data_IF_956834268584
#
_entry.id   IF_956834268584
#
_cell.length_a   1.000
_cell.length_b   1.000
_cell.length_c   1.000
_cell.angle_alpha   90.00
_cell.angle_beta   90.00
_cell.angle_gamma   90.00
#
_symmetry.space_group_name_H-M   'P 1'
#
loop_
_entity.id
_entity.type
_entity.pdbx_description
1 polymer ?
#
# COMPACT_ATOMS: atom_id res chain seq x y z
N UNK A 1 3.48 18.47 15.44
CA UNK A 1 4.06 17.50 16.66
C UNK A 1 2.79 16.51 16.56
N UNK A 2 1.76 16.67 16.76
CA UNK A 2 1.02 16.26 17.02
C UNK A 2 0.24 14.40 16.05
N UNK A 3 0.30 15.37 14.44
CA UNK A 3 0.31 14.37 13.24
C UNK A 3 1.45 13.90 13.02
N UNK A 4 2.48 13.89 13.12
CA UNK A 4 3.64 13.47 12.99
C UNK A 4 4.19 12.09 14.06
N UNK A 5 3.63 12.04 15.43
CA UNK A 5 3.19 11.16 16.20
C UNK A 5 2.37 10.34 15.99
N UNK A 6 0.76 10.52 15.51
CA UNK A 6 0.28 9.87 14.70
C UNK A 6 0.74 9.00 13.86
N UNK A 7 1.16 9.93 12.91
CA UNK A 7 1.89 9.01 11.50
C UNK A 7 2.34 8.02 12.04
N UNK A 8 3.78 8.29 12.90
CA UNK A 8 4.90 7.30 13.24
C UNK A 8 4.00 5.92 13.82
N UNK A 9 2.81 6.19 15.04
CA UNK A 9 2.36 5.60 15.32
C UNK A 9 1.22 4.23 14.49
N UNK A 10 0.87 5.13 13.53
CA UNK A 10 0.03 4.11 12.52
C UNK A 10 1.04 3.21 12.24
N UNK A 11 2.03 3.71 11.38
CA UNK A 11 2.91 2.83 10.35
C UNK A 11 3.55 1.81 11.59
N UNK A 12 3.37 2.22 12.68
CA UNK A 12 4.17 0.60 13.94
C UNK A 12 2.75 0.25 14.22
N UNK A 13 1.53 0.65 14.33
CA UNK A 13 0.38 -0.29 14.47
C UNK A 13 0.21 -1.15 13.31
N UNK A 14 -0.25 -0.01 11.93
CA UNK A 14 -0.62 -1.58 10.70
C UNK A 14 0.43 -1.91 10.63
N UNK A 15 2.29 -2.22 10.24
CA UNK A 15 3.03 -3.07 10.06
C UNK A 15 3.18 -3.81 11.43
N UNK A 16 2.55 -3.80 12.35
CA UNK A 16 2.57 -4.84 13.49
C UNK A 16 1.08 -6.02 13.33
N UNK A 17 0.19 -5.02 13.05
CA UNK A 17 -0.34 -5.66 12.34
C UNK A 17 -0.46 -6.75 11.28
N UNK A 18 0.22 -6.44 10.19
CA UNK A 18 0.20 -6.92 9.04
C UNK A 18 1.35 -8.50 9.22
N UNK A 19 2.31 -7.85 9.84
CA UNK A 19 3.04 -9.04 10.57
C UNK A 19 2.13 -10.24 11.76
N UNK A 20 1.29 -9.47 12.34
CA UNK A 20 0.50 -10.50 13.48
C UNK A 20 -0.53 -11.20 12.57
N UNK A 21 -1.12 -10.67 11.58
CA UNK A 21 -1.73 -11.44 10.43
C UNK A 21 -1.20 -12.77 9.69
N UNK A 22 0.28 -12.20 9.46
CA UNK A 22 1.10 -13.17 8.85
C UNK A 22 1.20 -14.35 10.37
N UNK A 23 1.38 -13.83 11.03
CA UNK A 23 1.87 -15.29 12.24
C UNK A 23 0.90 -15.72 12.45
N UNK A 24 -0.47 -14.90 12.52
CA UNK A 24 -1.30 -16.26 13.00
C UNK A 24 -2.49 -17.02 12.01
N UNK A 25 -2.58 -16.39 10.81
CA UNK A 25 -3.19 -16.71 9.46
C UNK A 25 -2.61 -16.98 8.34
N UNK A 26 -0.99 -17.24 8.38
CA UNK A 26 -0.10 -16.82 7.37
C UNK A 26 -0.55 -16.20 6.30
N UNK A 27 0.02 -16.34 5.03
CA UNK A 27 -0.96 -15.78 3.45
C UNK A 27 -2.26 -15.55 3.94
N UNK A 28 -2.92 -15.87 4.32
CA UNK A 28 -4.20 -15.39 4.05
C UNK A 28 -4.41 -14.29 5.08
N UNK A 29 -3.94 -13.90 6.06
CA UNK A 29 -3.66 -12.89 6.49
C UNK A 29 -3.56 -11.75 6.40
N UNK A 30 -2.30 -11.86 5.31
CA UNK A 30 -2.16 -10.60 4.00
C UNK A 30 -3.03 -10.33 3.46
N UNK A 31 -3.49 -11.47 2.82
CA UNK A 31 -4.89 -10.73 1.82
C UNK A 31 -5.53 -10.25 2.62
N UNK A 32 -5.98 -10.14 3.26
CA UNK A 32 -7.09 -9.72 4.55
C UNK A 32 -6.89 -8.47 4.53
N UNK A 33 -5.46 -8.26 4.79
CA UNK A 33 -5.04 -6.95 5.75
C UNK A 33 -5.08 -6.16 4.12
N UNK A 34 -4.38 -6.35 3.16
CA UNK A 34 -3.85 -6.24 1.80
C UNK A 34 -5.28 -5.66 0.96
N UNK A 35 -6.45 -6.35 1.28
CA UNK A 35 -7.82 -6.22 0.91
C UNK A 35 -8.68 -4.94 1.89
N UNK A 36 -8.42 -4.42 3.33
CA UNK A 36 -8.74 -3.55 3.78
C UNK A 36 -8.06 -2.35 3.76
N UNK A 37 -6.83 -2.70 3.97
CA UNK A 37 -5.81 -1.35 3.86
C UNK A 37 -5.79 -0.77 2.26
N UNK A 38 -6.49 -1.45 1.18
CA UNK A 38 -7.03 -0.57 -0.15
C UNK A 38 -8.24 0.15 -0.08
N UNK A 39 -8.75 -0.57 0.51
CA UNK A 39 -10.27 0.25 0.89
C UNK A 39 -9.98 1.28 1.57
N UNK A 40 -9.28 0.85 2.57
CA UNK A 40 -9.13 2.36 3.42
C UNK A 40 -8.43 3.42 2.76
N UNK A 41 -7.42 2.93 2.35
CA UNK A 41 -6.28 4.00 1.66
C UNK A 41 -6.98 4.64 1.03
N UNK A 42 -8.47 4.47 0.22
CA UNK A 42 -8.76 5.04 -0.69
C UNK A 42 -9.83 6.22 0.17
N UNK A 43 -10.43 6.15 1.20
CA UNK A 43 -10.77 6.95 1.31
C UNK A 43 -9.91 7.86 2.44
N UNK A 44 -8.77 7.60 3.55
CA UNK A 44 -7.86 8.40 3.89
C UNK A 44 -7.09 9.19 2.47
N UNK A 45 -7.21 8.81 1.68
CA UNK A 45 -6.56 9.63 0.08
C UNK A 45 -7.15 11.33 0.67
N UNK A 46 -8.58 11.11 0.71
CA UNK A 46 -9.29 12.05 0.83
C UNK A 46 -8.74 13.29 2.02
N UNK A 47 -8.24 12.79 3.01
CA UNK A 47 -8.36 13.36 4.43
C UNK A 47 -6.43 14.01 4.15
N UNK A 48 -6.21 15.34 4.02
CA UNK A 48 -5.47 15.82 3.88
C UNK A 48 -4.60 16.44 5.66
N UNK A 49 -3.67 16.08 5.98
CA UNK A 49 -2.90 16.21 7.17
C UNK A 49 -1.67 17.69 6.72
N UNK A 50 -1.15 18.12 8.06
CA UNK A 50 0.19 18.66 7.63
C UNK A 50 0.84 17.91 8.86
N UNK A 51 2.00 17.35 8.30
CA UNK A 51 2.89 16.59 9.49
C UNK A 51 4.48 17.08 8.42
N UNK A 52 5.52 17.23 9.40
CA UNK A 52 7.10 17.29 8.71
C UNK A 52 7.16 18.81 8.49
N UNK A 53 6.16 19.49 8.04
CA UNK A 53 6.15 20.56 7.61
C UNK A 53 6.42 20.21 5.95
N UNK A 54 5.05 19.51 5.60
CA UNK A 54 4.61 19.16 4.15
C UNK A 54 3.24 18.89 4.66
N UNK A 55 2.50 19.17 3.57
CA UNK A 55 0.94 18.44 3.31
C UNK A 55 1.06 17.09 2.85
N UNK A 56 0.21 16.40 2.99
CA UNK A 56 0.16 15.42 2.24
C UNK A 56 -1.03 14.07 2.53
N UNK A 57 -1.39 13.39 1.90
CA UNK A 57 -2.65 12.56 1.80
C UNK A 57 -2.53 11.50 3.14
N UNK A 58 -3.48 11.40 4.06
CA UNK A 58 -2.72 10.54 5.26
C UNK A 58 -3.40 9.19 4.60
N UNK A 59 -3.87 8.43 3.50
CA UNK A 59 -3.41 6.99 2.80
C UNK A 59 -2.57 6.52 2.31
N UNK A 60 -1.04 7.67 2.67
CA UNK A 60 0.14 7.12 2.00
C UNK A 60 0.52 6.36 2.74
N UNK A 61 0.00 6.35 3.94
CA UNK A 61 0.76 5.08 5.22
C UNK A 61 0.05 3.85 5.14
N UNK A 62 -1.30 3.71 4.98
CA UNK A 62 -1.93 2.55 4.50
C UNK A 62 -1.38 1.96 2.99
N UNK A 63 -1.28 2.76 2.19
CA UNK A 63 -0.67 2.82 0.70
C UNK A 63 0.51 1.92 0.97
N UNK A 64 1.49 2.36 1.63
CA UNK A 64 3.28 2.14 1.82
C UNK A 64 2.86 0.13 2.38
N UNK A 65 2.11 -0.10 3.32
CA UNK A 65 1.52 -1.23 3.98
C UNK A 65 1.54 -2.46 2.91
N UNK A 66 0.49 -2.06 1.88
CA UNK A 66 0.03 -2.61 0.49
C UNK A 66 1.74 -3.18 -0.02
N UNK A 67 3.01 -2.48 -0.18
CA UNK A 67 4.55 -2.88 -0.74
C UNK A 67 4.23 -3.45 0.21
N UNK A 68 4.78 -3.46 1.77
CA UNK A 68 4.97 -4.08 2.66
C UNK A 68 4.69 -5.66 2.60
N UNK A 69 3.40 -5.70 2.36
CA UNK A 69 2.63 -7.12 2.23
C UNK A 69 2.98 -7.78 0.65
N UNK A 70 3.37 -7.29 -0.56
CA UNK A 70 3.74 -8.01 -1.21
C UNK A 70 5.15 -8.40 -1.42
N UNK A 71 6.25 -7.51 -0.57
CA UNK A 71 7.40 -7.88 -0.18
C UNK A 71 7.41 -8.74 0.69
N UNK A 72 6.92 -9.05 1.81
CA UNK A 72 6.77 -10.41 2.56
C UNK A 72 6.08 -11.78 1.52
N UNK A 73 5.26 -11.59 0.91
CA UNK A 73 4.70 -12.30 0.46
C UNK A 73 5.50 -12.91 -0.78
N UNK A 74 6.12 -11.96 -1.35
CA UNK A 74 7.47 -12.15 -2.42
C UNK A 74 8.45 -13.28 -1.57
N UNK A 75 9.06 -12.75 -0.92
CA UNK A 75 10.50 -13.14 -0.02
C UNK A 75 9.41 -14.48 0.43
N UNK A 76 8.60 -14.83 1.40
CA UNK A 76 8.14 -15.83 2.10
C UNK A 76 7.70 -17.14 1.06
N UNK A 77 6.27 -16.23 0.07
CA UNK A 77 5.71 -17.67 -0.18
C UNK A 77 5.72 -17.68 -1.85
N UNK A 78 6.53 -16.15 -2.43
CA UNK A 78 7.12 -16.53 -3.63
C UNK A 78 5.99 -15.60 -4.76
N UNK A 79 6.21 -15.10 -5.51
CA UNK A 79 5.55 -14.53 -6.75
C UNK A 79 3.98 -14.70 -6.63
N UNK A 80 3.85 -15.80 -7.22
CA UNK A 80 2.34 -16.62 -7.20
C UNK A 80 1.50 -15.59 -6.33
N UNK A 81 1.68 -16.08 -4.80
CA UNK A 81 1.41 -15.28 -3.63
C UNK A 81 1.17 -14.11 -4.00
N UNK A 82 2.34 -13.13 -3.76
CA UNK A 82 2.65 -11.63 -4.13
C UNK A 82 1.27 -10.92 -5.22
N UNK A 83 1.07 -11.65 -6.59
CA UNK A 83 0.41 -11.39 -7.23
C UNK A 83 -1.20 -11.27 -7.07
N UNK A 84 -1.41 -12.38 -6.39
CA UNK A 84 -2.70 -12.50 -5.72
C UNK A 84 -3.50 -11.94 -4.64
N UNK A 85 -2.41 -11.23 -4.04
CA UNK A 85 -2.41 -9.90 -2.69
C UNK A 85 -3.05 -8.75 -3.77
N UNK A 86 -2.42 -8.52 -5.00
CA UNK A 86 -2.67 -7.26 -5.73
C UNK A 86 -3.67 -7.61 -6.26
N UNK A 87 -4.13 -8.71 -7.05
CA UNK A 87 -5.19 -8.73 -7.32
C UNK A 87 -6.69 -8.56 -6.19
N UNK A 88 -6.17 -9.50 -4.87
CA UNK A 88 -7.29 -9.09 -4.19
C UNK A 88 -7.41 -7.79 -3.48
N UNK A 89 -6.20 -6.73 -3.52
CA UNK A 89 -6.35 -5.32 -3.08
C UNK A 89 -7.22 -4.63 -4.39
N UNK A 90 -6.97 -5.22 -6.09
CA UNK A 90 -7.68 -4.43 -6.96
C UNK A 90 -9.05 -4.90 -6.98
N UNK A 91 -9.81 -6.09 -6.49
CA UNK A 91 -10.74 -6.77 -6.56
C UNK A 91 -11.60 -5.76 -5.62
N UNK A 92 -11.06 -6.16 -4.35
CA UNK A 92 -11.52 -5.08 -3.14
C UNK A 92 -11.59 -3.33 -3.04
N UNK A 93 -10.94 -3.06 -3.80
CA UNK A 93 -10.86 -1.45 -4.28
C UNK A 93 -12.48 -1.48 -5.45
N UNK A 94 -12.31 -2.10 -6.78
CA UNK A 94 -13.38 -1.94 -7.87
C UNK A 94 -14.97 -2.81 -6.73
N UNK A 95 -14.93 -3.19 -5.57
CA UNK A 95 -16.21 -3.64 -5.31
C UNK A 95 -16.43 -2.87 -3.88
N UNK A 96 -15.95 -1.93 -3.36
CA UNK A 96 -15.74 -0.34 -2.28
C UNK A 96 -16.19 0.42 -3.81
N UNK A 97 -15.30 0.87 -4.59
CA UNK A 97 -15.99 1.85 -5.46
C UNK A 97 -17.61 1.49 -6.37
N UNK A 98 -18.10 0.38 -6.74
CA UNK A 98 -19.61 0.05 -6.72
C UNK A 98 -20.36 0.19 -5.73
N UNK A 99 -19.99 -0.11 -4.64
CA UNK A 99 -20.90 -0.47 -3.36
C UNK A 99 -20.65 1.50 -3.22
N UNK A 100 -19.88 1.81 -2.74
CA UNK A 100 -19.73 3.62 -2.62
C UNK A 100 -20.45 4.48 -3.34
N UNK A 101 -20.43 3.94 -5.11
CA UNK A 101 -20.87 4.71 -5.78
C UNK A 101 -22.53 4.27 -5.74
N UNK A 102 -22.72 3.12 -5.11
CA UNK A 102 -24.38 2.90 -5.10
C UNK A 102 -25.30 3.43 -3.74
N UNK A 103 -24.80 3.84 -3.02
CA UNK A 103 -24.95 4.56 -1.71
C UNK A 103 -25.83 5.90 -1.80
N UNK A 104 -25.48 6.79 -3.62
CA UNK A 104 -25.68 7.96 -3.88
C UNK A 104 -26.78 7.91 -4.25
N UNK A 105 -27.06 6.48 -4.91
CA UNK A 105 -28.39 6.94 -5.40
C UNK A 105 -29.50 6.36 -5.01
N UNK A 106 -29.69 6.39 -3.28
CA UNK A 106 -30.63 5.79 -2.84
C UNK A 106 -31.21 7.23 -2.19
N UNK A 107 -32.69 7.21 -2.18
CA UNK A 107 -33.34 8.79 -1.26
C UNK A 107 -33.10 7.63 -0.03
N UNK A 108 -32.79 8.92 1.09
CA UNK A 108 -32.89 8.86 2.03
C UNK A 108 -33.69 9.33 2.79
N UNK A 109 -34.05 8.47 4.18
CA UNK A 109 -34.91 8.78 5.23
C UNK A 109 -34.66 10.07 5.41
N UNK A 110 -36.19 10.78 5.82
CA UNK A 110 -36.56 11.93 6.77
C UNK A 110 -35.79 11.64 8.13
N UNK A 111 -35.19 10.85 8.51
CA UNK A 111 -34.77 10.66 9.94
C UNK A 111 -33.34 10.41 9.16
N UNK A 112 -32.59 10.64 8.29
CA UNK A 112 -31.23 10.20 8.02
C UNK A 112 -30.40 11.29 7.96
N UNK A 113 -29.32 11.36 8.87
CA UNK A 113 -28.50 12.37 9.14
C UNK A 113 -26.92 12.37 8.56
N UNK A 114 -26.93 11.41 7.76
CA UNK A 114 -25.38 10.72 7.61
C UNK A 114 -25.37 10.92 5.85
N UNK A 115 -26.07 11.01 5.33
CA UNK A 115 -25.94 10.85 3.21
C UNK A 115 -25.42 12.08 3.13
N UNK A 116 -25.73 13.70 3.59
CA UNK A 116 -25.44 14.47 3.01
C UNK A 116 -23.68 14.29 3.11
N UNK A 117 -23.05 14.00 4.28
CA UNK A 117 -21.74 13.38 4.61
C UNK A 117 -21.16 12.62 3.92
N UNK A 118 -21.86 11.68 3.55
CA UNK A 118 -21.18 10.23 2.33
C UNK A 118 -21.31 11.02 1.12
N UNK A 119 -22.57 12.05 0.76
CA UNK A 119 -22.12 12.35 -0.62
C UNK A 119 -21.21 13.62 -0.80
N UNK A 120 -20.93 14.37 0.27
CA UNK A 120 -19.90 15.12 0.19
C UNK A 120 -18.66 14.50 0.38
N UNK A 121 -18.12 13.42 0.97
CA UNK A 121 -17.49 12.54 0.87
C UNK A 121 -16.87 11.98 -0.71
N UNK A 122 -17.77 11.37 -0.96
CA UNK A 122 -17.89 10.27 -2.01
C UNK A 122 -18.05 10.77 -3.51
N UNK A 123 -19.17 11.66 -3.80
CA UNK A 123 -19.18 12.46 -4.86
C UNK A 123 -18.78 13.31 -5.82
N UNK A 124 -17.50 13.89 -5.35
CA UNK A 124 -16.35 14.48 -5.87
C UNK A 124 -14.95 13.86 -6.26
N UNK A 125 -15.31 12.33 -5.86
CA UNK A 125 -13.94 11.41 -6.24
C UNK A 125 -13.70 10.13 -7.33
N UNK A 126 -14.40 10.27 -8.14
CA UNK A 126 -14.30 9.50 -9.18
C UNK A 126 -13.30 9.14 -9.99
N UNK A 127 -12.73 10.24 -10.04
CA UNK A 127 -11.31 10.03 -10.87
C UNK A 127 -10.09 10.31 -9.91
N UNK A 128 -10.63 10.57 -8.83
CA UNK A 128 -9.31 10.06 -7.40
C UNK A 128 -9.59 8.67 -7.60
N UNK A 129 -10.07 8.26 -7.35
CA UNK A 129 -10.76 6.57 -7.09
C UNK A 129 -10.25 5.87 -8.04
N UNK A 130 -10.70 6.09 -9.85
CA UNK A 130 -10.32 5.41 -10.85
C UNK A 130 -8.36 5.39 -10.68
N UNK A 131 -8.02 6.66 -10.76
CA UNK A 131 -6.47 7.10 -10.99
C UNK A 131 -6.01 6.22 -9.61
N UNK A 132 -6.47 6.17 -8.51
CA UNK A 132 -5.62 5.36 -7.44
C UNK A 132 -5.82 3.93 -7.90
N UNK A 133 -7.09 3.40 -8.51
CA UNK A 133 -7.11 2.12 -8.77
C UNK A 133 -6.10 1.82 -9.76
N UNK A 134 -6.38 2.47 -10.87
CA UNK A 134 -5.31 2.08 -11.89
C UNK A 134 -4.11 2.35 -11.45
N UNK A 135 -3.62 2.87 -10.43
CA UNK A 135 -2.05 3.38 -10.10
C UNK A 135 -1.44 2.16 -9.39
N UNK A 136 -2.06 2.18 -8.56
CA UNK A 136 -2.28 0.88 -7.62
C UNK A 136 -1.80 -0.44 -8.50
N UNK A 137 -2.53 -0.68 -9.38
CA UNK A 137 -2.80 -2.19 -10.49
C UNK A 137 -1.29 -2.29 -11.04
N UNK A 138 -0.87 -0.91 -12.02
CA UNK A 138 0.15 -0.78 -12.48
C UNK A 138 1.33 -0.74 -11.46
N UNK A 139 1.47 -0.23 -10.02
CA UNK A 139 3.12 0.11 -9.61
C UNK A 139 2.87 -0.95 -8.35
N UNK A 140 2.24 -1.89 -7.88
CA UNK A 140 2.43 -3.38 -7.52
C UNK A 140 2.58 -3.70 -8.21
N UNK A 141 2.09 -4.44 -9.66
CA UNK A 141 2.10 -5.68 -10.20
C UNK A 141 3.83 -5.16 -10.60
N UNK A 142 3.90 -4.04 -11.24
CA UNK A 142 5.52 -3.50 -11.43
C UNK A 142 6.83 -3.56 -10.17
N UNK A 143 6.11 -2.95 -9.18
CA UNK A 143 6.78 -4.08 -7.51
C UNK A 143 7.28 -5.19 -7.48
N UNK A 144 6.29 -6.09 -7.79
CA UNK A 144 6.68 -7.29 -7.59
C UNK A 144 6.70 -8.07 -8.70
N UNK A 145 7.41 -8.04 -9.96
CA UNK A 145 7.81 -7.71 -11.19
C UNK A 145 9.50 -7.44 -10.79
N UNK A 146 9.49 -6.03 -10.07
CA UNK A 146 10.84 -5.96 -9.90
C UNK A 146 11.75 -6.59 -9.04
N UNK A 147 11.00 -6.76 -8.09
CA UNK A 147 11.63 -7.35 -6.90
C UNK A 147 11.99 -8.92 -7.45
N UNK A 148 11.47 -9.43 -7.99
CA UNK A 148 11.80 -11.01 -8.47
C UNK A 148 12.98 -10.41 -9.08
N UNK A 149 13.02 -9.68 -10.20
CA UNK A 149 14.40 -9.38 -10.94
C UNK A 149 15.52 -8.96 -10.34
N UNK A 150 15.17 -8.57 -9.17
CA UNK A 150 16.56 -7.91 -8.45
C UNK A 150 16.83 -9.33 -7.93
N UNK A 151 16.03 -10.24 -7.41
CA UNK A 151 16.55 -11.32 -6.56
C UNK A 151 17.32 -12.64 -7.65
N UNK A 152 16.51 -12.59 -8.81
CA UNK A 152 17.35 -13.16 -10.01
C UNK A 152 18.71 -12.81 -10.19
N UNK A 153 18.62 -11.65 -10.12
CA UNK A 153 20.00 -10.92 -10.46
C UNK A 153 21.04 -11.00 -9.42
N UNK A 154 20.59 -11.05 -8.25
CA UNK A 154 21.48 -11.08 -6.47
C UNK A 154 21.67 -12.46 -6.52
N UNK A 155 20.88 -13.42 -6.64
CA UNK A 155 21.12 -14.55 -6.63
C UNK A 155 22.34 -15.38 -7.86
N UNK A 156 22.12 -14.99 -9.56
CA UNK A 156 23.29 -15.25 -9.96
C UNK A 156 24.24 -14.71 -10.18
N UNK A 157 24.72 -13.44 -9.15
CA UNK A 157 25.59 -12.78 -9.32
C UNK A 157 26.35 -13.45 -7.75
N UNK A 158 25.56 -13.66 -6.48
CA UNK A 158 26.09 -14.10 -5.29
C UNK A 158 25.99 -15.41 -4.84
N UNK A 159 25.28 -16.20 -5.64
CA UNK A 159 25.44 -17.62 -5.78
C UNK A 159 24.29 -18.30 -3.92
N UNK A 160 23.65 -16.95 -3.28
CA UNK A 160 22.94 -16.83 -2.29
C UNK A 160 21.37 -16.24 -2.83
N UNK A 161 20.69 -17.31 -2.45
CA UNK A 161 19.04 -17.12 -2.38
C UNK A 161 18.73 -15.88 -1.43
N UNK A 162 19.32 -16.35 -0.07
CA UNK A 162 18.78 -15.65 1.22
C UNK A 162 19.53 -14.04 1.22
N UNK A 163 20.76 -13.90 0.86
CA UNK A 163 21.88 -12.69 0.88
C UNK A 163 20.73 -11.78 0.18
N UNK A 164 20.97 -10.20 0.50
CA UNK A 164 20.62 -8.97 0.23
C UNK A 164 18.96 -8.75 -0.20
N UNK A 165 18.57 -9.12 0.51
CA UNK A 165 16.70 -9.07 1.04
C UNK A 165 16.82 -7.70 1.07
N UNK A 166 17.32 -7.23 1.40
CA UNK A 166 17.07 -4.93 1.43
C UNK A 166 17.00 -4.52 0.69
N UNK A 167 18.16 -5.20 -0.42
CA UNK A 167 18.50 -4.55 -1.53
C UNK A 167 17.49 -4.60 -2.79
N UNK A 168 16.38 -6.20 -2.98
CA UNK A 168 16.02 -6.32 -3.27
C UNK A 168 14.64 -5.74 -2.66
N UNK A 169 13.85 -5.47 -1.40
CA UNK A 169 12.93 -5.17 -0.97
C UNK A 169 13.49 -3.66 -1.36
N UNK A 170 14.44 -2.90 -0.61
CA UNK A 170 14.22 -0.79 -1.01
C UNK A 170 14.34 -0.79 -2.73
N UNK A 171 15.19 -1.84 -3.32
CA UNK A 171 15.01 -1.54 -5.00
C UNK A 171 14.06 -1.36 -5.43
N UNK A 172 13.01 -2.25 -5.07
CA UNK A 172 12.18 -2.77 -5.86
C UNK A 172 11.06 -1.72 -5.80
N UNK A 173 11.22 -0.95 -4.24
CA UNK A 173 9.76 -0.77 -3.57
C UNK A 173 10.20 1.19 -4.07
N UNK A 174 11.34 1.30 -4.13
CA UNK A 174 11.65 3.17 -4.29
C UNK A 174 11.50 3.17 -5.47
N UNK A 175 11.64 2.17 -6.63
CA UNK A 175 12.06 2.57 -8.11
C UNK A 175 10.13 3.08 -8.22
N UNK A 176 9.37 1.11 -7.49
CA UNK A 176 7.65 1.65 -8.08
C UNK A 176 7.46 2.50 -7.23
N UNK A 177 7.84 3.21 -6.31
CA UNK A 177 7.00 4.53 -5.52
C UNK A 177 7.57 5.76 -6.35
N UNK A 178 8.43 5.95 -7.19
CA UNK A 178 8.98 6.68 -7.91
C UNK A 178 7.28 6.62 -9.34
N UNK A 179 7.27 5.73 -9.72
CA UNK A 179 6.10 5.22 -10.74
C UNK A 179 4.84 5.42 -10.76
N UNK A 180 4.78 4.85 -9.01
CA UNK A 180 3.41 5.33 -8.77
C UNK A 180 3.29 6.91 -8.19
N UNK A 181 4.14 7.49 -7.42
CA UNK A 181 3.85 9.08 -7.48
C UNK A 181 3.50 9.85 -8.45
N UNK A 182 4.26 9.17 -9.39
CA UNK A 182 4.30 10.15 -11.06
C UNK A 182 2.86 9.90 -11.98
N UNK A 183 2.68 8.45 -11.85
CA UNK A 183 1.41 8.13 -12.43
C UNK A 183 -0.02 9.05 -11.72
N UNK A 184 0.11 8.58 -10.48
CA UNK A 184 -0.95 9.04 -9.38
C UNK A 184 -1.32 10.60 -9.72
N UNK A 185 -0.24 11.58 -9.19
CA UNK A 185 0.12 12.63 -9.50
C UNK A 185 -0.96 13.48 -10.94
N UNK A 186 -0.19 12.70 -11.61
CA UNK A 186 -0.47 13.19 -13.27
C UNK A 186 -2.09 12.70 -13.68
N UNK A 187 -2.87 11.57 -13.12
CA UNK A 187 -3.97 11.36 -13.05
C UNK A 187 -5.05 11.55 -12.40
N UNK A 188 -4.54 11.66 -11.19
CA UNK A 188 -5.39 12.89 -9.86
C UNK A 188 -5.66 13.59 -10.29
N UNK A 189 -4.69 15.00 -10.38
CA UNK A 189 -4.47 16.10 -10.38
C UNK A 189 -4.08 17.06 -11.36
N UNK A 190 -3.62 16.46 -12.87
CA UNK A 190 -3.97 17.28 -13.89
C UNK A 190 -4.50 17.73 -14.32
N UNK A 191 -4.76 19.01 -14.60
CA UNK A 191 -5.18 20.17 -14.95
C UNK A 191 -6.30 20.64 -13.85
N UNK A 192 -6.25 20.30 -12.66
CA UNK A 192 -6.43 20.74 -11.40
C UNK A 192 -5.50 21.85 -11.03
N UNK A 193 -4.36 21.52 -10.64
CA UNK A 193 -3.22 22.38 -10.33
C UNK A 193 -2.14 23.10 -11.21
N UNK A 194 -1.20 23.97 -11.48
CA UNK A 194 -0.40 24.33 -11.83
C UNK A 194 1.09 23.02 -11.86
N UNK A 195 1.56 23.53 -12.71
CA UNK A 195 3.31 22.57 -12.71
C UNK A 195 4.31 22.27 -11.08
N UNK A 196 4.11 23.39 -10.72
CA UNK A 196 4.83 23.79 -9.53
C UNK A 196 4.27 23.21 -8.30
N UNK A 197 3.25 23.23 -8.05
CA UNK A 197 2.25 22.12 -7.28
C UNK A 197 2.04 20.89 -7.59
N UNK A 198 2.11 20.24 -8.94
CA UNK A 198 2.10 19.40 -9.22
C UNK A 198 3.77 18.31 -8.68
N UNK A 199 4.61 19.31 -8.83
CA UNK A 199 5.94 18.61 -8.31
C UNK A 199 5.82 18.76 -7.22
N UNK A 200 5.79 19.94 -6.10
CA UNK A 200 5.76 19.70 -4.29
C UNK A 200 4.65 18.48 -4.00
N UNK A 201 4.03 17.87 -4.79
CA UNK A 201 2.93 16.77 -4.29
C UNK A 201 3.77 15.32 -4.43
N UNK A 202 4.10 15.59 -5.78
CA UNK A 202 5.24 14.30 -6.43
C UNK A 202 6.35 14.23 -5.49
N UNK A 203 7.48 15.50 -4.59
CA UNK A 203 8.27 15.35 -3.75
C UNK A 203 8.15 14.78 -2.45
N UNK A 204 6.86 15.41 -1.94
CA UNK A 204 6.34 15.51 -0.54
C UNK A 204 6.03 13.94 -0.57
N UNK A 205 5.17 13.49 -1.52
CA UNK A 205 4.64 11.89 -1.55
C UNK A 205 6.46 11.03 -1.29
N UNK A 206 6.48 10.65 -2.55
CA UNK A 206 8.15 10.43 -2.67
C UNK A 206 9.02 10.06 -1.20
N UNK A 207 9.15 11.67 -0.67
CA UNK A 207 9.99 11.50 0.49
C UNK A 207 9.07 10.76 1.59
N UNK A 208 7.64 10.54 1.89
CA UNK A 208 7.19 9.71 2.54
C UNK A 208 7.56 8.56 2.24
N UNK A 209 7.06 7.82 1.03
CA UNK A 209 7.51 6.46 0.25
C UNK A 209 9.12 5.73 0.53
N UNK A 210 10.04 7.07 0.55
CA UNK A 210 11.11 6.58 0.97
C UNK A 210 11.29 6.19 2.52
N UNK A 211 11.04 7.17 3.21
CA UNK A 211 11.10 6.82 4.62
C UNK A 211 10.30 5.27 5.30
N UNK A 212 9.55 5.11 4.47
CA UNK A 212 8.10 3.99 4.76
C UNK A 212 8.97 2.70 4.22
N UNK A 213 9.56 2.79 3.55
CA UNK A 213 10.10 1.57 2.30
C UNK A 213 11.61 0.95 3.16
N UNK A 214 11.76 1.79 4.15
CA UNK A 214 13.28 2.02 5.17
C UNK A 214 12.88 0.97 6.38
N UNK A 215 11.34 1.27 6.56
CA UNK A 215 11.12 0.37 7.59
C UNK A 215 10.16 -0.84 6.94
N UNK A 216 10.08 -1.01 6.22
CA UNK A 216 9.55 -2.02 5.66
C UNK A 216 11.07 -3.39 5.37
N UNK A 217 12.01 -2.97 5.13
CA UNK A 217 12.73 -3.83 5.70
C UNK A 217 13.12 -4.82 7.13
N UNK A 218 13.19 -4.09 8.01
CA UNK A 218 12.77 -4.58 8.96
C UNK A 218 11.98 -5.67 9.49
N UNK A 219 10.84 -5.29 8.94
CA UNK A 219 9.37 -5.95 9.18
C UNK A 219 9.42 -7.24 7.72
N UNK A 220 9.76 -7.50 7.07
CA UNK A 220 10.37 -8.31 5.86
C UNK A 220 10.98 -9.25 6.39
N UNK A 221 12.16 -8.76 7.01
CA UNK A 221 13.26 -9.83 7.87
C UNK A 221 12.67 -10.69 8.93
N UNK A 222 11.76 -9.90 9.76
CA UNK A 222 10.56 -10.02 10.98
C UNK A 222 9.54 -11.40 10.30
N UNK A 223 9.10 -10.89 9.29
CA UNK A 223 8.13 -11.85 8.78
C UNK A 223 8.63 -13.05 8.24
N UNK A 224 10.08 -13.17 7.49
CA UNK A 224 10.45 -13.89 7.32
C UNK A 224 11.23 -14.81 7.91
N UNK A 225 11.87 -14.57 9.48
CA UNK A 225 12.29 -15.59 10.85
C UNK A 225 10.76 -16.13 10.97
N UNK A 226 9.64 -15.16 10.95
CA UNK A 226 8.01 -15.82 11.24
C UNK A 226 8.18 -17.10 10.44
N UNK A 227 8.62 -16.81 9.34
CA UNK A 227 7.97 -17.92 7.90
C UNK A 227 8.99 -19.47 8.38
N UNK A 228 10.11 -19.18 8.67
CA UNK A 228 11.33 -19.94 8.79
C UNK A 228 10.60 -21.43 10.27
N UNK A 229 10.49 -20.14 11.02
CA UNK A 229 10.27 -21.16 12.21
C UNK A 229 9.60 -21.90 11.93
N UNK A 230 8.04 -21.62 11.54
CA UNK A 230 6.39 -22.37 11.34
C UNK A 230 7.28 -23.57 10.16
N UNK A 231 8.11 -23.16 9.33
CA UNK A 231 8.41 -24.15 7.95
C UNK A 231 9.22 -25.24 8.74
N UNK A 232 10.26 -24.92 9.81
CA UNK A 232 11.12 -25.74 11.05
C UNK A 232 9.86 -26.68 11.73
N UNK A 233 8.78 -25.96 12.16
CA UNK A 233 7.62 -26.93 13.16
C UNK A 233 7.32 -28.00 12.33
N UNK A 234 6.40 -27.32 11.30
CA UNK A 234 5.87 -28.76 10.16
C UNK A 234 6.63 -29.98 10.00
N UNK A 235 8.18 -29.47 9.67
CA UNK A 235 8.81 -30.68 9.34
C UNK A 235 9.59 -31.47 10.72
N UNK A 236 9.10 -30.75 11.84
CA UNK A 236 9.48 -31.84 13.16
C UNK A 236 8.27 -32.46 13.72
N UNK A 237 6.90 -32.20 13.25
CA UNK A 237 5.63 -33.32 13.12
C UNK A 237 5.38 -34.17 12.38
#
# INVERSE_FOLDING_TARGET
MINELLLMFSVVFIYGAALLGYALFGKAGLYCISAIATILANIEALILVNAFSMEQTLGNVLFAVTFLITDILSECEGKKAANKAVLTGILSSVFFLVLSQSWMLYNPSPNDTIMPSIKAVFSNTPRMIFASLIVYAISQLFDVWLYHKWWKFTEKKFGDKRRFLWLRNNGSTLISQILNTALFTAFAFWGTYDFGTLVSIFLSSYVIYIFTSLLDTPAVYLARFIHDKKEQKKISE
#
